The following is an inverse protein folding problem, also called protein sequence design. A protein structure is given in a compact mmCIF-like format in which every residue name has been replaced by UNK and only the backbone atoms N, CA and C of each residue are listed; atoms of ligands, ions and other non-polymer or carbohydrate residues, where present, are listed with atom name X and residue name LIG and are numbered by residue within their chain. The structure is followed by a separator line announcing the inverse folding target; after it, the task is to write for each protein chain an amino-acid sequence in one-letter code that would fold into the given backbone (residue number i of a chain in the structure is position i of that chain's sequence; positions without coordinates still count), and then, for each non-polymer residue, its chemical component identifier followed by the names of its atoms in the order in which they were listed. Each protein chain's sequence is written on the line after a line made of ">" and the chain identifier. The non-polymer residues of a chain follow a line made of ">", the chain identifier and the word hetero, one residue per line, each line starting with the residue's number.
data_IF_457490443848
#
_entry.id   IF_457490443848
#
_cell.length_a   1.000
_cell.length_b   1.000
_cell.length_c   1.000
_cell.angle_alpha   90.00
_cell.angle_beta   90.00
_cell.angle_gamma   90.00
#
_symmetry.space_group_name_H-M   'P 1'
#
loop_
_entity.id
_entity.type
_entity.pdbx_description
1 polymer ?
#
# COMPACT_ATOMS: atom_id res chain seq x y z
N UNK A 1 -5.99 -8.69 5.45
CA UNK A 1 -4.51 -7.22 5.20
C UNK A 1 -4.03 -7.94 4.47
N UNK A 2 -3.24 -6.53 3.48
CA UNK A 2 -2.09 -7.25 3.02
C UNK A 2 -1.06 -6.38 3.04
N UNK A 3 0.04 -6.75 3.51
CA UNK A 3 1.24 -5.93 2.73
C UNK A 3 2.04 -6.43 1.86
N UNK A 4 2.80 -5.65 0.90
CA UNK A 4 3.07 -6.16 -0.14
C UNK A 4 4.46 -5.53 -0.58
N UNK A 5 5.96 -6.09 -0.65
CA UNK A 5 6.76 -5.12 -0.66
C UNK A 5 7.99 -5.52 -0.31
N UNK A 6 9.61 -5.01 -0.64
CA UNK A 6 10.65 -5.20 0.24
C UNK A 6 10.65 -5.05 1.54
N UNK A 7 11.19 -6.37 2.35
CA UNK A 7 10.95 -6.29 3.63
C UNK A 7 12.00 -5.37 4.15
N UNK A 8 11.97 -3.60 4.34
CA UNK A 8 13.08 -3.56 4.62
C UNK A 8 12.23 -2.15 5.72
N UNK A 9 13.52 -1.19 6.48
CA UNK A 9 12.86 -0.09 7.10
C UNK A 9 12.28 1.11 6.63
N UNK A 10 12.44 1.38 5.16
CA UNK A 10 12.19 2.07 4.43
C UNK A 10 10.53 2.14 4.20
N UNK A 11 10.37 0.67 4.25
CA UNK A 11 8.88 0.56 3.60
C UNK A 11 8.19 -0.11 5.14
N UNK A 12 8.42 0.71 6.21
CA UNK A 12 8.01 0.81 7.26
C UNK A 12 7.86 -1.05 8.01
N UNK A 13 8.62 -2.11 7.88
CA UNK A 13 7.99 -3.53 8.53
C UNK A 13 8.54 -3.19 9.77
N UNK A 14 9.05 -2.56 10.43
CA UNK A 14 9.02 -2.47 12.34
C UNK A 14 8.15 -2.29 12.67
N UNK A 15 7.08 -0.77 11.97
CA UNK A 15 6.09 -0.61 12.43
C UNK A 15 4.89 -1.44 11.84
N UNK A 16 5.28 -2.33 11.01
CA UNK A 16 4.29 -3.07 10.97
C UNK A 16 3.66 -4.33 11.37
N UNK A 17 4.90 -4.89 12.24
CA UNK A 17 5.48 -5.88 13.04
C UNK A 17 4.97 -5.98 14.65
N UNK A 18 4.87 -4.57 15.01
CA UNK A 18 4.96 -3.87 15.95
C UNK A 18 2.96 -3.86 16.03
N UNK A 19 2.44 -2.77 14.90
CA UNK A 19 0.77 -3.02 14.80
C UNK A 19 0.50 -4.09 14.78
N UNK A 20 1.34 -5.66 13.89
CA UNK A 20 0.49 -6.96 14.16
C UNK A 20 0.59 -7.41 15.34
N UNK A 21 1.67 -7.17 16.12
CA UNK A 21 1.89 -7.79 17.52
C UNK A 21 0.50 -7.55 18.78
N UNK A 22 -0.25 -6.41 18.18
CA UNK A 22 -1.53 -6.47 18.40
C UNK A 22 -2.73 -6.41 18.02
N UNK A 23 -2.29 -6.56 16.83
CA UNK A 23 -3.86 -7.04 15.91
C UNK A 23 -4.81 -8.41 16.22
N UNK A 24 -5.89 -7.95 16.55
CA UNK A 24 -6.79 -9.48 17.24
C UNK A 24 -7.05 -10.10 16.19
N UNK A 25 -6.78 -11.75 16.98
CA UNK A 25 -6.90 -12.94 16.19
C UNK A 25 -7.71 -13.50 14.63
N UNK A 26 -8.74 -11.96 14.69
CA UNK A 26 -10.30 -12.45 13.71
C UNK A 26 -9.67 -11.93 12.73
N UNK A 27 -8.69 -11.07 12.59
CA UNK A 27 -7.90 -10.26 11.49
C UNK A 27 -6.68 -10.82 10.96
N UNK A 28 -6.52 -11.36 9.77
CA UNK A 28 -5.28 -11.62 9.41
C UNK A 28 -4.88 -11.16 8.46
N UNK A 29 -3.38 -10.68 8.64
CA UNK A 29 -2.72 -10.33 8.12
C UNK A 29 -1.44 -10.71 7.23
N UNK A 30 -1.57 -10.76 5.94
CA UNK A 30 -0.36 -11.28 5.07
C UNK A 30 0.48 -10.40 4.45
N UNK A 31 1.73 -10.87 4.84
CA UNK A 31 3.22 -10.37 4.36
C UNK A 31 3.35 -10.96 3.22
N UNK A 32 3.54 -10.15 1.93
CA UNK A 32 4.63 -10.70 1.19
C UNK A 32 5.59 -10.04 0.25
N UNK A 33 6.52 -10.89 -0.02
CA UNK A 33 7.92 -9.99 -0.23
C UNK A 33 9.37 -10.69 0.43
N UNK A 34 10.37 -9.73 0.00
CA UNK A 34 11.59 -10.38 0.44
C UNK A 34 12.58 -8.88 1.04
N UNK A 35 13.60 -9.60 2.05
CA UNK A 35 14.23 -8.27 2.20
C UNK A 35 15.34 -8.47 3.29
N UNK A 36 15.76 -7.22 3.92
CA UNK A 36 16.98 -7.59 4.92
C UNK A 36 15.87 -8.14 6.47
N UNK A 37 14.87 -7.81 6.64
CA UNK A 37 13.97 -8.02 8.00
C UNK A 37 13.17 -9.24 7.55
N UNK A 38 13.32 -9.94 6.90
CA UNK A 38 11.91 -11.30 6.37
C UNK A 38 12.55 -12.31 7.54
N UNK A 39 13.23 -12.32 8.09
CA UNK A 39 13.98 -12.90 9.54
C UNK A 39 13.43 -12.95 10.84
N UNK A 40 12.84 -11.54 11.49
CA UNK A 40 11.86 -10.33 12.08
C UNK A 40 10.51 -11.21 11.79
N UNK A 41 9.94 -10.49 10.14
CA UNK A 41 8.65 -11.37 10.16
C UNK A 41 8.63 -12.49 10.56
N UNK A 42 9.78 -13.53 9.74
CA UNK A 42 9.07 -15.28 9.63
C UNK A 42 8.89 -15.40 11.27
N UNK A 43 9.96 -14.64 12.22
CA UNK A 43 9.56 -15.53 13.48
C UNK A 43 8.48 -14.52 14.32
N UNK A 44 7.92 -13.27 14.11
CA UNK A 44 6.74 -12.99 14.28
C UNK A 44 5.28 -13.94 14.18
N UNK A 45 5.98 -14.06 12.85
CA UNK A 45 4.86 -15.36 12.16
C UNK A 45 4.53 -16.66 12.56
N UNK A 46 5.63 -17.06 12.75
CA UNK A 46 6.07 -18.39 13.92
C UNK A 46 5.01 -18.70 15.02
N UNK A 47 5.13 -17.40 15.63
CA UNK A 47 4.43 -16.82 16.68
C UNK A 47 2.86 -16.70 17.26
N UNK A 48 3.01 -16.26 16.10
CA UNK A 48 1.47 -15.47 15.55
C UNK A 48 0.57 -16.38 14.65
N UNK A 49 -0.64 -16.90 15.01
CA UNK A 49 -1.31 -17.48 14.07
C UNK A 49 -2.76 -16.73 12.74
N UNK A 50 -2.53 -15.46 13.44
CA UNK A 50 -3.20 -14.87 12.42
C UNK A 50 -1.95 -13.70 11.26
N UNK A 51 -1.06 -14.06 11.45
CA UNK A 51 0.33 -13.52 10.58
C UNK A 51 0.83 -14.51 9.82
N UNK A 52 0.70 -14.01 8.41
CA UNK A 52 1.20 -15.19 7.39
C UNK A 52 2.26 -14.62 6.40
N UNK A 53 3.30 -14.97 6.79
CA UNK A 53 4.72 -14.76 5.84
C UNK A 53 4.91 -15.55 4.90
N UNK A 54 4.67 -14.99 3.68
CA UNK A 54 3.94 -15.71 2.04
C UNK A 54 5.47 -15.57 1.22
N UNK A 55 6.42 -15.02 1.60
CA UNK A 55 7.98 -14.63 1.07
C UNK A 55 7.54 -14.18 -0.24
N UNK A 56 8.65 -14.12 -1.38
CA UNK A 56 8.51 -13.46 -2.80
C UNK A 56 7.42 -13.76 -3.54
N UNK A 57 6.75 -13.07 -4.08
CA UNK A 57 5.61 -13.55 -4.69
C UNK A 57 5.86 -13.47 -6.25
N UNK A 58 5.66 -13.86 -7.66
CA UNK A 58 5.46 -13.29 -8.78
C UNK A 58 4.59 -12.65 -8.62
N UNK A 59 4.51 -11.25 -9.86
CA UNK A 59 3.56 -10.14 -9.96
C UNK A 59 2.35 -11.05 -10.40
N UNK A 60 1.51 -12.10 -10.69
CA UNK A 60 0.67 -12.35 -10.78
C UNK A 60 0.33 -12.66 -10.00
N UNK A 61 0.64 -13.30 -8.40
CA UNK A 61 0.34 -13.68 -7.64
C UNK A 61 -0.10 -12.65 -6.48
N UNK A 62 1.03 -11.75 -6.21
CA UNK A 62 0.76 -10.50 -6.06
C UNK A 62 -0.48 -9.80 -6.13
N UNK A 63 -0.31 -9.66 -7.70
CA UNK A 63 -2.08 -8.83 -7.47
C UNK A 63 -3.62 -9.62 -7.57
N UNK A 64 -3.39 -11.11 -7.25
CA UNK A 64 -4.46 -12.06 -7.47
C UNK A 64 -4.34 -11.87 -5.20
N UNK A 65 -3.36 -11.65 -4.38
CA UNK A 65 -3.33 -11.67 -3.31
C UNK A 65 -3.91 -10.06 -2.85
N UNK A 66 -3.55 -9.01 -3.79
CA UNK A 66 -3.97 -7.88 -3.64
C UNK A 66 -5.81 -7.84 -3.48
N UNK A 67 -6.14 -8.55 -4.91
CA UNK A 67 -7.47 -7.86 -5.06
C UNK A 67 -8.16 -9.02 -4.32
N UNK A 68 -7.83 -10.19 -3.41
CA UNK A 68 -8.56 -10.94 -2.59
C UNK A 68 -8.60 -10.45 -0.94
N UNK A 69 -7.53 -9.32 -0.62
CA UNK A 69 -7.65 -8.49 0.80
C UNK A 69 -8.51 -7.32 0.63
N UNK A 70 -9.21 -7.11 1.86
CA UNK A 70 -9.87 -6.11 2.06
C UNK A 70 -9.03 -4.89 1.97
N UNK A 71 -7.62 -4.67 2.74
CA UNK A 71 -7.10 -3.40 3.18
C UNK A 71 -5.60 -3.86 2.67
N UNK A 72 -5.22 -2.72 1.41
CA UNK A 72 -3.25 -3.16 1.43
C UNK A 72 -3.14 -1.75 2.31
N UNK A 73 -2.05 -2.33 3.28
CA UNK A 73 -0.90 -1.71 4.06
C UNK A 73 -0.15 -0.92 3.91
N UNK A 74 0.55 0.53 3.46
CA UNK A 74 2.04 0.47 2.88
C UNK A 74 2.48 1.98 3.96
N UNK A 75 2.64 1.14 5.03
CA UNK A 75 3.63 2.00 6.91
C UNK A 75 4.89 2.21 6.23
N UNK A 76 5.36 2.94 4.97
CA UNK A 76 6.83 3.22 4.66
C UNK A 76 6.96 4.56 5.14
N UNK A 77 8.28 4.58 5.62
CA UNK A 77 8.99 5.64 5.73
C UNK A 77 9.42 6.95 4.75
N UNK A 78 9.80 6.14 3.93
CA UNK A 78 10.23 6.97 2.54
C UNK A 78 9.73 6.28 1.22
N UNK A 79 9.00 6.98 0.07
CA UNK A 79 8.74 5.98 -0.60
C UNK A 79 8.67 7.57 -2.15
N UNK A 80 9.02 6.83 -3.05
CA UNK A 80 8.32 8.15 -4.33
C UNK A 80 7.07 7.67 -4.80
N UNK A 81 6.93 7.55 -5.86
CA UNK A 81 5.40 6.89 -5.97
C UNK A 81 5.49 5.65 -6.34
N UNK A 82 4.20 4.96 -5.07
CA UNK A 82 4.57 3.69 -5.08
C UNK A 82 3.58 2.74 -5.86
N UNK A 83 4.62 2.06 -6.81
CA UNK A 83 3.45 1.11 -7.87
C UNK A 83 2.92 0.11 -7.34
N UNK A 84 3.27 -0.37 -5.76
CA UNK A 84 2.63 -1.38 -5.24
C UNK A 84 1.37 -0.76 -4.88
N UNK A 85 1.07 0.64 -4.11
CA UNK A 85 -0.54 1.50 -3.49
C UNK A 85 -1.23 1.32 -5.52
N UNK A 86 -0.56 1.80 -6.41
CA UNK A 86 -1.12 2.16 -7.70
C UNK A 86 -1.73 1.09 -7.91
N UNK A 87 -1.27 -0.33 -8.04
CA UNK A 87 -1.97 -1.67 -8.04
C UNK A 87 -2.95 -1.91 -7.56
N UNK A 88 -2.67 -1.74 -6.16
CA UNK A 88 -3.24 -2.10 -5.18
C UNK A 88 -5.25 -1.37 -5.63
N UNK A 89 -4.68 -0.04 -5.57
CA UNK A 89 -6.38 0.51 -6.08
C UNK A 89 -6.67 0.12 -7.78
N UNK A 90 -5.66 -0.21 -8.83
CA UNK A 90 -6.09 -0.09 -10.26
C UNK A 90 -6.73 -2.09 -9.69
N UNK A 91 -6.75 -2.80 -8.77
CA UNK A 91 -7.29 -3.85 -8.09
C UNK A 91 -8.80 -3.79 -7.49
N UNK A 92 -9.04 -2.38 -7.24
CA UNK A 92 -10.03 -2.25 -6.62
C UNK A 92 -10.23 -2.56 -5.01
N UNK A 93 -8.77 -2.71 -4.05
CA UNK A 93 -8.67 -2.68 -3.09
C UNK A 93 -8.17 -1.61 -2.04
N UNK A 94 -9.16 -1.70 -1.18
CA UNK A 94 -8.96 -0.25 -0.26
C UNK A 94 -7.02 -0.40 0.14
N UNK A 95 -7.14 0.91 0.49
CA UNK A 95 -5.49 1.27 0.75
C UNK A 95 -5.37 2.14 2.16
N UNK A 96 -4.38 2.01 3.06
CA UNK A 96 -4.00 2.49 3.90
C UNK A 96 -2.49 2.82 4.17
N UNK A 97 -1.58 4.28 3.87
CA UNK A 97 -0.73 4.40 3.72
C UNK A 97 0.05 5.45 4.58
N UNK A 98 0.84 5.94 4.98
CA UNK A 98 1.71 6.84 5.72
C UNK A 98 1.26 8.30 5.11
N UNK A 99 1.24 9.58 5.80
CA UNK A 99 1.52 10.56 5.13
C UNK A 99 2.96 10.92 5.20
N UNK A 100 3.22 10.71 3.86
CA UNK A 100 4.58 11.38 3.20
C UNK A 100 4.11 11.22 1.90
N UNK A 101 5.51 12.14 1.57
CA UNK A 101 5.53 12.73 -0.15
C UNK A 101 5.41 11.24 -1.12
N UNK A 102 4.96 10.95 -2.00
CA UNK A 102 4.82 10.15 -2.66
C UNK A 102 3.70 9.55 -2.74
N UNK A 103 3.37 8.67 -1.25
CA UNK A 103 2.06 7.99 -0.51
C UNK A 103 0.95 9.09 -0.55
N UNK A 104 1.17 10.35 -0.33
CA UNK A 104 0.17 11.60 -0.02
C UNK A 104 -0.57 11.86 -1.49
N UNK A 105 0.32 11.93 -2.11
CA UNK A 105 0.27 12.26 -3.50
C UNK A 105 -0.62 10.97 -4.68
N UNK A 106 -0.61 10.35 -3.86
CA UNK A 106 -1.40 8.98 -4.55
C UNK A 106 -3.08 8.83 -3.81
N UNK A 107 -2.67 9.01 -2.43
CA UNK A 107 -4.00 8.98 -1.27
C UNK A 107 -4.41 10.19 -1.21
N UNK A 108 -5.66 10.23 -1.41
CA UNK A 108 -6.44 11.59 -1.06
C UNK A 108 -7.75 10.93 0.39
N UNK A 109 -6.63 11.66 1.22
CA UNK A 109 -7.12 10.94 2.66
C UNK A 109 -8.77 10.84 2.93
N UNK A 110 -9.32 10.21 3.33
CA UNK A 110 -10.65 10.00 3.86
C UNK A 110 -11.47 9.86 2.19
N UNK A 111 -11.19 9.79 1.44
CA UNK A 111 -11.85 9.62 -0.16
C UNK A 111 -11.38 8.06 -0.98
N UNK A 112 -9.82 8.29 -1.16
CA UNK A 112 -9.26 7.33 -2.06
C UNK A 112 -8.46 6.12 -0.92
N UNK A 113 -8.80 6.20 0.13
CA UNK A 113 -8.16 5.98 1.29
C UNK A 113 -7.62 6.60 1.99
N UNK A 114 -7.06 6.07 3.43
CA UNK A 114 -6.78 6.59 4.58
C UNK A 114 -4.90 6.78 4.79
N UNK A 115 -4.52 8.30 5.38
CA UNK A 115 -3.58 8.00 5.36
C UNK A 115 -3.05 8.44 7.06
N UNK A 116 -1.92 7.65 7.79
CA UNK A 116 -1.65 7.86 9.22
C UNK A 116 -0.08 8.54 9.13
N UNK A 117 0.41 8.95 10.27
CA UNK A 117 1.62 9.51 10.41
C UNK A 117 2.59 8.71 10.53
N UNK A 118 3.63 8.85 9.83
CA UNK A 118 4.53 7.50 9.42
C UNK A 118 5.54 8.08 10.82
N UNK A 119 5.93 6.30 11.30
CA UNK A 119 6.47 5.54 12.28
C UNK A 119 5.35 5.83 13.80
N UNK A 120 4.33 5.59 12.99
CA UNK A 120 3.39 5.83 14.76
C UNK A 120 1.89 4.01 14.05
N UNK A 121 3.20 3.05 15.25
CA UNK A 121 2.16 1.75 15.09
C UNK A 121 0.96 1.39 16.11
N UNK A 122 0.63 2.65 16.53
CA UNK A 122 -0.77 2.85 17.34
C UNK A 122 -2.01 3.70 16.13
N UNK A 123 -1.69 4.60 15.48
CA UNK A 123 -2.34 5.48 14.88
C UNK A 123 -3.11 4.59 13.90
N UNK A 124 -1.91 3.42 13.23
CA UNK A 124 -1.32 2.35 12.41
C UNK A 124 -2.65 1.34 12.32
N UNK A 125 -2.44 0.55 13.68
CA UNK A 125 -3.55 -0.10 14.71
C UNK A 125 -5.07 0.50 14.67
N UNK A 126 -4.94 1.43 15.26
CA UNK A 126 -6.64 2.08 15.30
C UNK A 126 -6.73 2.52 14.03
N UNK A 127 -6.57 3.00 12.87
CA UNK A 127 -7.51 3.14 11.31
C UNK A 127 -7.29 1.65 10.89
N UNK A 128 -6.82 0.84 10.69
CA UNK A 128 -6.94 -0.50 10.86
C UNK A 128 -8.60 -1.21 11.39
N UNK A 129 -8.47 -1.17 12.65
CA UNK A 129 -9.61 -1.53 13.49
C UNK A 129 -10.68 -0.33 13.17
N UNK A 130 -10.31 0.69 12.74
CA UNK A 130 -11.62 1.47 12.27
C UNK A 130 -12.31 1.17 10.86
N UNK A 131 -11.21 0.49 9.80
CA UNK A 131 -11.70 0.16 8.04
C UNK A 131 -12.11 -0.74 8.26
N UNK A 132 -11.55 -1.94 9.12
CA UNK A 132 -11.90 -3.30 8.64
C UNK A 132 -13.50 -3.84 8.92
N UNK A 133 -14.05 -3.14 10.10
CA UNK A 133 -15.64 -3.74 10.14
C UNK A 133 -16.46 -2.89 8.94
N UNK A 134 -15.80 -1.96 8.73
CA UNK A 134 -16.64 -0.88 7.78
C UNK A 134 -16.64 -1.12 6.24
N UNK A 135 -17.10 -2.42 5.70
CA UNK A 135 -17.54 -3.07 4.61
C UNK A 135 -17.41 -1.47 3.32
N UNK A 136 -18.88 -0.89 3.73
CA UNK A 136 -19.33 -0.19 2.81
C UNK A 136 -18.14 0.76 2.28
N UNK A 137 -17.38 1.53 3.29
CA UNK A 137 -16.82 2.63 3.62
C UNK A 137 -15.34 1.95 2.92
N UNK A 138 -14.85 0.36 3.11
CA UNK A 138 -13.76 0.27 2.61
C UNK A 138 -13.84 0.06 0.78
N UNK A 139 -15.19 -0.61 0.19
CA UNK A 139 -15.92 -0.36 -0.83
C UNK A 139 -15.61 1.25 -1.88
N UNK A 140 -16.65 1.97 -0.82
CA UNK A 140 -16.68 3.61 -1.09
C UNK A 140 -15.16 3.83 -1.95
N UNK A 141 -14.16 3.99 -0.96
CA UNK A 141 -12.99 4.70 -1.12
C UNK A 141 -11.71 3.68 -1.76
N UNK A 142 -12.41 2.17 -2.15
CA UNK A 142 -11.65 1.74 -3.24
C UNK A 142 -11.91 1.95 -4.90
N UNK A 143 -13.41 1.98 -5.17
CA UNK A 143 -14.45 2.92 -5.90
C UNK A 143 -13.49 4.12 -6.02
N UNK A 144 -13.17 4.97 -5.39
CA UNK A 144 -12.58 6.27 -5.67
C UNK A 144 -11.52 5.78 -6.16
N UNK A 145 -10.48 5.10 -5.22
CA UNK A 145 -9.09 5.00 -5.62
C UNK A 145 -8.89 4.28 -7.13
N UNK A 146 -9.77 3.34 -7.62
CA UNK A 146 -10.04 2.59 -9.22
C UNK A 146 -9.86 3.84 -10.14
N UNK A 147 -11.17 5.42 -9.88
CA UNK A 147 -11.17 6.09 -10.52
C UNK A 147 -10.14 6.96 -10.56
N UNK A 148 -9.05 7.34 -9.26
CA UNK A 148 -8.27 8.34 -9.20
C UNK A 148 -6.97 7.50 -10.31
N UNK A 149 -6.02 6.37 -9.78
CA UNK A 149 -5.33 5.32 -10.84
C UNK A 149 -5.35 5.82 -11.85
N UNK A 150 -6.38 5.71 -12.74
CA UNK A 150 -6.79 5.59 -14.06
C UNK A 150 -5.47 7.27 -14.55
N UNK A 151 -5.37 8.38 -13.44
CA UNK A 151 -4.87 9.40 -14.45
C UNK A 151 -3.42 8.67 -14.50
N UNK A 152 -2.90 7.64 -13.78
CA UNK A 152 -1.59 7.51 -13.84
C UNK A 152 -1.03 6.27 -14.65
N UNK A 153 -2.09 6.01 -15.48
CA UNK A 153 -2.17 4.74 -17.10
C UNK A 153 -0.51 5.92 -17.66
N UNK A 154 0.21 4.42 -18.04
CA UNK A 154 1.43 5.08 -18.76
C UNK A 154 1.08 5.72 -20.45
N UNK A 155 -0.15 5.37 -20.79
CA UNK A 155 -0.42 6.47 -22.04
C UNK A 155 -1.15 7.54 -21.58
N UNK A 156 -1.37 7.68 -20.25
CA UNK A 156 -1.73 9.24 -20.27
C UNK A 156 0.10 9.77 -20.10
N UNK A 157 0.57 9.49 -18.81
CA UNK A 157 1.21 9.54 -18.45
C UNK A 157 2.89 9.90 -19.66
N UNK A 158 2.96 9.09 -20.75
CA UNK A 158 3.19 8.65 -21.67
C UNK A 158 3.28 10.16 -22.54
N UNK A 159 2.19 10.52 -22.90
CA UNK A 159 1.42 11.38 -23.61
C UNK A 159 2.36 13.00 -23.29
N UNK A 160 1.72 13.04 -21.89
CA UNK A 160 2.39 13.84 -20.93
C UNK A 160 4.09 14.14 -21.32
N UNK A 161 4.76 13.32 -21.30
CA UNK A 161 5.68 13.80 -21.44
C UNK A 161 6.34 14.21 -22.57
N UNK A 162 5.90 13.32 -23.71
CA UNK A 162 6.10 13.67 -25.06
C UNK A 162 5.54 15.44 -25.41
N UNK A 163 3.84 15.48 -24.96
CA UNK A 163 4.31 16.98 -24.99
C UNK A 163 4.86 17.90 -24.44
N UNK A 164 5.80 17.44 -23.02
CA UNK A 164 6.21 18.13 -22.88
C UNK A 164 7.82 18.40 -23.63
N UNK A 165 8.25 17.33 -23.81
CA UNK A 165 9.35 17.26 -24.86
C UNK A 165 9.47 18.34 -26.25
N UNK A 166 7.95 18.36 -27.22
CA UNK A 166 7.96 18.96 -27.94
C UNK A 166 7.92 20.54 -27.58
N UNK A 167 7.37 20.93 -26.25
CA UNK A 167 7.46 22.07 -25.45
C UNK A 167 8.81 22.79 -25.55
N UNK A 168 9.67 21.66 -25.20
CA UNK A 168 11.15 22.18 -25.06
C UNK A 168 12.07 22.54 -26.45
N UNK A 169 11.45 21.65 -27.28
CA UNK A 169 11.93 21.39 -28.73
C UNK A 169 11.45 22.57 -29.47
N UNK A 170 10.43 23.28 -29.60
CA UNK A 170 9.52 24.64 -30.09
C UNK A 170 9.94 25.80 -29.38
N UNK A 171 10.49 25.97 -28.41
CA UNK A 171 10.80 27.00 -27.38
C UNK A 171 12.69 27.88 -27.68
N UNK A 172 13.05 26.30 -28.37
CA UNK A 172 14.59 26.80 -29.00
C UNK A 172 15.06 27.38 -30.15
N UNK A 173 13.91 27.62 -30.86
CA UNK A 173 13.65 28.35 -32.37
C UNK A 173 13.18 29.95 -32.07
#
# INVERSE_FOLDING_TARGET
>A
LIFAGRLSKEKGIEILLETASQLPNNYHLLIAGSGPLEEKVRKLSDEKTNLHYLGYQSKQNMLSLIRGSDLLIQPSLEEGISSTLLEAMACGTCVLGSDIEGISEVIENNKTGLLVEPNNSDELLNKILYLLPKKEKRLSMANEGLERVKKYDWKIVGKLYLNFYESLLNKSI
#
